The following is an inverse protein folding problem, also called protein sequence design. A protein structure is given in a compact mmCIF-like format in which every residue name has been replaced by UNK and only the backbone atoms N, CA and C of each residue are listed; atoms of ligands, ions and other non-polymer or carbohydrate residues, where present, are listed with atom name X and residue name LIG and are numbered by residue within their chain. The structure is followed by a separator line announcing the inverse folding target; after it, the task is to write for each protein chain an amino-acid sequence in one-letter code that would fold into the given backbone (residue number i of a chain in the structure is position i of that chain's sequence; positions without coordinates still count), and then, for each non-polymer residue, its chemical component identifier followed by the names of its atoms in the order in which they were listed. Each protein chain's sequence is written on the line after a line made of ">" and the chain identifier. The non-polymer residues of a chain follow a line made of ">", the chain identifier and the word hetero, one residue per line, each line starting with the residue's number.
data_IF_821931602168
#
_entry.id   IF_821931602168
#
_cell.length_a   1.000
_cell.length_b   1.000
_cell.length_c   1.000
_cell.angle_alpha   90.00
_cell.angle_beta   90.00
_cell.angle_gamma   90.00
#
_symmetry.space_group_name_H-M   'P 1'
#
loop_
_entity.id
_entity.type
_entity.pdbx_description
1 polymer ?
#
# COMPACT_ATOMS: atom_id res chain seq x y z
N UNK A 1 -20.44 -50.14 61.23
CA UNK A 1 -19.29 -49.45 60.38
C UNK A 1 -17.97 -50.93 60.63
N UNK A 2 -17.64 -51.36 59.44
CA UNK A 2 -16.70 -52.59 59.96
C UNK A 2 -15.72 -52.42 59.00
N UNK A 3 -14.27 -53.07 59.64
CA UNK A 3 -13.06 -52.72 58.93
C UNK A 3 -12.42 -53.61 58.08
N UNK A 4 -13.63 -55.00 57.86
CA UNK A 4 -13.29 -55.62 57.11
C UNK A 4 -14.00 -55.36 55.64
N UNK A 5 -13.35 -55.36 54.55
CA UNK A 5 -12.80 -55.04 52.71
C UNK A 5 -13.54 -55.82 51.93
N UNK A 6 -13.86 -56.92 52.35
CA UNK A 6 -14.17 -58.48 51.38
C UNK A 6 -15.57 -57.89 51.69
N UNK A 7 -16.03 -57.88 49.84
CA UNK A 7 -17.19 -57.57 49.41
C UNK A 7 -17.48 -58.78 48.14
N UNK A 8 -18.65 -59.24 48.52
CA UNK A 8 -19.61 -60.25 47.32
C UNK A 8 -20.48 -59.67 46.84
N UNK A 9 -21.20 -59.85 45.66
CA UNK A 9 -22.88 -59.55 44.94
C UNK A 9 -23.85 -60.80 45.96
N UNK A 10 -24.87 -60.13 46.62
CA UNK A 10 -25.95 -60.90 46.53
C UNK A 10 -26.51 -61.38 45.08
N UNK A 11 -27.47 -62.15 45.32
CA UNK A 11 -28.84 -62.84 43.87
C UNK A 11 -29.32 -61.49 43.92
N UNK A 12 -29.66 -60.31 44.54
CA UNK A 12 -30.29 -58.90 43.86
C UNK A 12 -29.19 -58.10 43.22
N UNK A 13 -28.06 -58.25 43.54
CA UNK A 13 -27.07 -57.70 42.23
C UNK A 13 -26.65 -56.38 43.62
N UNK A 14 -26.63 -57.27 45.24
CA UNK A 14 -26.10 -56.35 46.25
C UNK A 14 -24.63 -56.13 46.67
N UNK A 15 -24.02 -55.20 46.49
CA UNK A 15 -22.36 -55.46 47.39
C UNK A 15 -22.96 -55.79 48.87
N UNK A 16 -22.18 -56.87 49.64
CA UNK A 16 -22.70 -57.56 50.89
C UNK A 16 -21.27 -57.72 51.26
N UNK A 17 -20.87 -58.11 52.56
CA UNK A 17 -19.60 -58.27 53.45
C UNK A 17 -19.82 -59.83 53.55
N UNK A 18 -18.81 -60.67 54.38
CA UNK A 18 -18.94 -61.92 54.55
C UNK A 18 -20.13 -61.97 55.52
N UNK A 19 -20.66 -60.33 56.32
CA UNK A 19 -21.75 -61.32 57.57
C UNK A 19 -22.85 -61.18 56.93
N UNK A 20 -23.18 -60.81 55.49
CA UNK A 20 -24.78 -60.30 54.79
C UNK A 20 -25.18 -58.90 54.58
N UNK A 21 -24.37 -58.36 55.55
CA UNK A 21 -24.01 -56.56 55.69
C UNK A 21 -24.12 -55.77 54.53
N UNK A 22 -24.77 -54.80 53.65
CA UNK A 22 -25.09 -54.43 52.58
C UNK A 22 -24.26 -53.14 52.47
N UNK A 23 -22.99 -52.65 51.87
CA UNK A 23 -22.49 -51.46 51.56
C UNK A 23 -23.22 -50.38 51.26
N UNK A 24 -23.03 -49.31 52.18
CA UNK A 24 -24.25 -47.90 51.89
C UNK A 24 -23.70 -47.37 51.14
N UNK A 25 -23.64 -46.49 50.19
CA UNK A 25 -23.20 -45.64 48.97
C UNK A 25 -24.34 -44.41 49.04
N UNK A 26 -23.60 -43.54 48.60
CA UNK A 26 -23.89 -42.11 48.68
C UNK A 26 -25.00 -42.66 46.98
N UNK A 27 -25.96 -41.77 46.60
CA UNK A 27 -26.69 -42.12 45.45
C UNK A 27 -25.65 -40.65 44.62
N UNK A 28 -25.21 -40.78 43.46
CA UNK A 28 -24.61 -39.92 42.72
C UNK A 28 -26.02 -39.44 41.77
N UNK A 29 -26.12 -38.10 41.64
CA UNK A 29 -27.31 -37.55 40.83
C UNK A 29 -26.27 -37.32 39.37
N UNK A 30 -27.95 -37.07 38.47
CA UNK A 30 -27.08 -36.92 37.12
C UNK A 30 -26.15 -36.10 36.86
N UNK A 31 -25.55 -35.26 37.24
CA UNK A 31 -24.32 -34.13 37.64
C UNK A 31 -23.08 -34.88 38.27
N UNK A 32 -22.99 -36.24 38.83
CA UNK A 32 -22.04 -36.62 39.73
C UNK A 32 -21.71 -36.28 40.64
N UNK A 33 -22.39 -35.29 41.53
CA UNK A 33 -22.35 -35.09 42.74
C UNK A 33 -23.06 -36.20 43.72
N UNK A 34 -22.29 -36.14 44.84
CA UNK A 34 -22.51 -37.75 45.42
C UNK A 34 -23.07 -37.14 47.32
N UNK A 35 -24.31 -37.24 47.27
CA UNK A 35 -25.31 -36.73 48.23
C UNK A 35 -24.92 -37.45 49.71
N UNK A 36 -23.96 -37.11 50.42
CA UNK A 36 -23.58 -38.03 51.32
C UNK A 36 -24.85 -38.22 52.78
N UNK A 37 -25.71 -37.12 52.58
CA UNK A 37 -27.12 -37.29 53.48
C UNK A 37 -27.82 -38.67 53.10
N UNK A 38 -27.72 -39.08 52.36
CA UNK A 38 -28.43 -39.72 51.66
C UNK A 38 -27.61 -41.17 51.12
N UNK A 39 -27.43 -41.80 52.11
CA UNK A 39 -26.74 -43.46 51.95
C UNK A 39 -27.81 -44.76 51.65
N UNK A 40 -27.93 -45.21 50.56
CA UNK A 40 -29.02 -46.10 50.10
C UNK A 40 -27.84 -47.44 50.00
N UNK A 41 -28.58 -48.87 50.16
CA UNK A 41 -27.86 -50.02 49.61
C UNK A 41 -27.05 -49.60 48.02
N UNK A 42 -25.76 -49.91 48.06
CA UNK A 42 -25.19 -50.35 46.82
C UNK A 42 -25.26 -51.58 45.86
N UNK A 43 -26.33 -51.02 44.58
CA UNK A 43 -26.87 -52.04 43.93
C UNK A 43 -26.04 -52.20 42.72
N UNK A 44 -25.83 -52.99 41.82
CA UNK A 44 -25.09 -53.02 40.56
C UNK A 44 -26.21 -53.24 39.72
N UNK A 45 -26.71 -52.47 38.71
CA UNK A 45 -27.58 -53.04 37.48
C UNK A 45 -27.10 -54.03 36.86
N UNK A 46 -27.65 -54.65 36.20
CA UNK A 46 -27.28 -55.52 35.07
C UNK A 46 -27.42 -55.35 33.81
N UNK A 47 -28.01 -54.05 33.21
CA UNK A 47 -27.90 -54.08 31.68
C UNK A 47 -27.23 -52.60 32.25
N UNK A 48 -26.25 -52.31 31.60
CA UNK A 48 -25.41 -50.81 31.18
C UNK A 48 -26.36 -50.37 29.69
N UNK A 49 -27.19 -49.86 29.88
CA UNK A 49 -27.92 -49.31 28.97
C UNK A 49 -27.43 -47.72 28.54
N UNK A 50 -26.28 -47.46 27.79
CA UNK A 50 -25.50 -46.02 28.01
C UNK A 50 -26.25 -45.86 27.18
N UNK A 51 -27.16 -44.68 27.12
CA UNK A 51 -27.44 -44.09 25.94
C UNK A 51 -26.90 -43.32 25.04
N UNK A 52 -26.97 -43.46 23.72
CA UNK A 52 -26.08 -43.00 22.37
C UNK A 52 -26.10 -41.74 22.96
N UNK A 53 -24.61 -40.94 22.82
CA UNK A 53 -24.51 -39.41 22.97
C UNK A 53 -24.02 -39.54 22.04
N UNK A 54 -24.74 -38.24 20.77
CA UNK A 54 -24.16 -37.65 19.14
C UNK A 54 -23.11 -37.42 19.60
N UNK A 55 -22.14 -36.99 18.48
CA UNK A 55 -20.70 -36.24 18.50
C UNK A 55 -21.08 -34.92 18.13
N UNK A 56 -20.47 -34.35 19.62
CA UNK A 56 -20.51 -32.58 19.92
C UNK A 56 -19.44 -31.91 19.68
N UNK A 57 -18.18 -32.89 19.71
CA UNK A 57 -16.78 -31.62 19.63
C UNK A 57 -15.58 -33.33 18.88
N UNK A 58 -15.21 -32.77 17.98
CA UNK A 58 -14.31 -33.53 17.03
C UNK A 58 -13.22 -32.24 17.46
N UNK A 59 -11.54 -33.10 18.12
CA UNK A 59 -10.51 -32.20 18.48
C UNK A 59 -9.89 -33.26 16.93
N UNK A 60 -8.98 -32.25 16.45
CA UNK A 60 -8.27 -32.94 15.86
C UNK A 60 -6.33 -32.75 15.64
N UNK A 61 -5.31 -33.27 16.35
CA UNK A 61 -4.59 -32.90 16.12
C UNK A 61 -3.69 -33.28 14.58
N UNK A 62 -3.35 -32.07 13.67
CA UNK A 62 -2.91 -32.59 12.85
C UNK A 62 -1.68 -31.69 12.31
N UNK A 63 -0.77 -32.31 11.49
CA UNK A 63 0.27 -31.64 10.66
C UNK A 63 0.57 -31.73 8.75
N UNK A 64 0.69 -30.32 8.48
CA UNK A 64 0.19 -29.86 7.38
C UNK A 64 1.47 -29.45 6.88
N UNK A 65 1.74 -30.42 5.33
CA UNK A 65 2.99 -30.36 4.53
C UNK A 65 3.11 -29.18 4.38
N UNK A 66 4.22 -28.23 3.99
CA UNK A 66 4.81 -26.91 4.40
C UNK A 66 4.95 -26.71 2.78
N UNK A 67 5.64 -27.94 2.25
CA UNK A 67 5.91 -27.40 1.21
C UNK A 67 4.82 -27.83 -0.27
N UNK A 68 3.90 -28.75 -0.04
CA UNK A 68 2.54 -28.75 -0.76
C UNK A 68 2.07 -27.81 -1.66
N UNK A 69 1.82 -27.72 -2.82
CA UNK A 69 1.34 -26.95 -3.90
C UNK A 69 0.07 -26.23 -3.47
N UNK A 70 0.28 -25.02 -4.17
CA UNK A 70 -1.12 -24.60 -3.93
C UNK A 70 -2.08 -24.68 -4.87
N UNK A 71 -3.15 -24.93 -4.88
CA UNK A 71 -4.15 -25.33 -5.55
C UNK A 71 -5.44 -24.50 -5.75
N UNK A 72 -5.37 -23.93 -7.06
CA UNK A 72 -6.33 -22.73 -7.68
C UNK A 72 -7.70 -23.08 -7.94
N UNK A 73 -7.73 -24.84 -8.50
CA UNK A 73 -8.80 -25.39 -8.94
C UNK A 73 -9.97 -25.55 -8.23
N UNK A 74 -11.10 -25.51 -8.71
CA UNK A 74 -12.43 -25.71 -7.75
C UNK A 74 -12.59 -26.68 -6.90
N UNK A 75 -12.77 -27.06 -5.78
CA UNK A 75 -13.02 -28.04 -4.92
C UNK A 75 -13.54 -29.03 -5.06
N UNK A 76 -13.20 -30.49 -5.41
CA UNK A 76 -13.76 -31.59 -6.00
C UNK A 76 -13.63 -32.88 -5.33
N UNK A 77 -14.08 -33.24 -4.29
CA UNK A 77 -13.83 -34.57 -3.29
C UNK A 77 -13.96 -35.51 -4.34
N UNK A 78 -14.40 -35.88 -5.36
CA UNK A 78 -14.00 -37.30 -6.28
C UNK A 78 -12.82 -37.02 -7.45
N UNK A 79 -12.06 -35.48 -7.17
CA UNK A 79 -10.95 -35.13 -8.01
C UNK A 79 -9.76 -35.12 -6.79
N UNK A 80 -9.13 -36.36 -6.82
CA UNK A 80 -7.95 -35.80 -6.15
C UNK A 80 -7.31 -35.11 -6.21
N UNK A 81 -6.60 -34.44 -7.45
CA UNK A 81 -6.08 -33.33 -7.61
C UNK A 81 -6.93 -32.30 -7.00
N UNK A 82 -7.57 -31.94 -6.80
CA UNK A 82 -8.09 -30.45 -6.12
C UNK A 82 -7.93 -30.08 -4.52
N UNK A 83 -7.64 -31.02 -3.96
CA UNK A 83 -6.57 -31.21 -2.39
C UNK A 83 -5.37 -31.49 -2.13
N UNK A 84 -4.99 -31.41 -1.12
CA UNK A 84 -3.53 -31.24 -1.17
C UNK A 84 -3.71 -32.79 0.20
N UNK A 85 -4.27 -33.09 0.99
CA UNK A 85 -4.90 -33.64 2.03
C UNK A 85 -6.07 -34.06 2.74
N UNK A 86 -6.58 -35.18 2.83
CA UNK A 86 -7.73 -35.78 3.94
C UNK A 86 -7.23 -36.64 4.75
N UNK A 87 -8.67 -36.49 5.47
CA UNK A 87 -8.53 -37.03 6.99
C UNK A 87 -9.86 -37.78 7.18
N UNK A 88 -10.44 -38.85 7.64
CA UNK A 88 -11.84 -39.19 7.81
C UNK A 88 -11.98 -39.75 9.25
N UNK A 89 -12.55 -39.60 9.57
CA UNK A 89 -13.32 -40.18 11.48
C UNK A 89 -14.57 -40.18 11.65
N UNK A 90 -14.86 -41.38 12.50
CA UNK A 90 -16.28 -41.82 12.79
C UNK A 90 -17.08 -40.71 13.78
N UNK A 91 -17.95 -40.20 13.16
CA UNK A 91 -19.15 -39.49 14.18
C UNK A 91 -20.84 -40.12 14.10
N UNK A 92 -20.93 -39.69 15.87
CA UNK A 92 -22.27 -40.40 15.83
C UNK A 92 -23.42 -39.53 16.05
N UNK A 93 -24.80 -40.26 15.57
CA UNK A 93 -25.69 -39.63 15.46
C UNK A 93 -26.48 -39.68 17.11
N UNK A 94 -27.16 -39.34 17.83
CA UNK A 94 -27.98 -39.33 19.06
C UNK A 94 -28.75 -40.67 18.91
N UNK A 95 -28.94 -41.29 17.96
CA UNK A 95 -29.16 -42.79 18.00
C UNK A 95 -27.95 -44.13 18.10
N UNK A 96 -26.99 -43.39 18.13
CA UNK A 96 -25.70 -43.69 17.96
C UNK A 96 -25.74 -44.88 16.35
N UNK A 97 -26.02 -43.91 15.64
CA UNK A 97 -25.21 -44.66 13.87
C UNK A 97 -24.00 -43.84 13.81
N UNK A 98 -23.24 -44.64 13.22
CA UNK A 98 -21.83 -44.03 13.05
C UNK A 98 -22.15 -44.03 11.50
N UNK A 99 -21.41 -42.46 11.28
CA UNK A 99 -21.07 -41.54 9.71
C UNK A 99 -19.93 -41.59 9.44
N UNK A 100 -19.28 -41.46 8.29
CA UNK A 100 -17.53 -41.02 8.39
C UNK A 100 -17.59 -39.51 7.58
N UNK A 101 -17.33 -39.01 8.62
CA UNK A 101 -16.15 -37.27 8.20
C UNK A 101 -15.41 -37.47 7.90
N UNK A 102 -15.69 -37.01 6.27
CA UNK A 102 -14.38 -36.79 5.79
C UNK A 102 -13.69 -35.15 5.51
N UNK A 103 -12.78 -34.77 6.31
CA UNK A 103 -12.04 -33.58 6.25
C UNK A 103 -11.43 -33.63 5.07
N UNK A 104 -11.30 -32.53 4.35
CA UNK A 104 -9.86 -32.17 2.86
C UNK A 104 -9.81 -30.67 2.88
N UNK A 105 -8.34 -30.61 3.09
CA UNK A 105 -7.23 -29.75 3.40
C UNK A 105 -6.60 -29.37 2.10
N UNK A 106 -6.99 -28.22 1.70
CA UNK A 106 -6.73 -27.34 0.72
C UNK A 106 -5.53 -26.18 0.91
N UNK A 107 -4.28 -25.89 0.29
CA UNK A 107 -3.52 -24.66 0.26
C UNK A 107 -3.93 -23.61 -0.78
N UNK A 108 -4.12 -22.74 -0.07
CA UNK A 108 -4.65 -21.43 -0.91
C UNK A 108 -3.98 -20.58 -1.06
N UNK A 109 -2.62 -20.68 -0.33
CA UNK A 109 -1.95 -19.63 -0.65
C UNK A 109 -0.03 -19.93 0.23
N UNK A 110 0.70 -19.44 -0.04
CA UNK A 110 2.33 -19.45 -0.06
C UNK A 110 2.03 -18.26 1.15
N UNK A 111 3.02 -18.32 2.19
CA UNK A 111 3.76 -17.43 3.49
C UNK A 111 4.57 -16.83 1.81
N UNK A 112 4.48 -15.39 2.49
CA UNK A 112 5.63 -14.66 1.77
C UNK A 112 5.82 -13.65 3.10
N UNK A 113 6.52 -12.35 2.32
CA UNK A 113 7.29 -11.98 3.95
C UNK A 113 6.10 -10.73 4.57
N UNK A 114 5.18 -10.63 3.81
CA UNK A 114 4.10 -9.41 4.29
C UNK A 114 3.24 -10.44 5.03
N UNK A 115 2.71 -11.43 5.12
CA UNK A 115 1.94 -12.80 5.11
C UNK A 115 2.72 -14.05 5.71
N UNK A 116 3.70 -14.36 6.66
CA UNK A 116 4.35 -15.52 6.97
C UNK A 116 3.53 -16.58 7.21
N UNK A 117 2.36 -16.79 6.74
CA UNK A 117 1.92 -17.35 7.44
C UNK A 117 1.20 -18.39 5.55
N UNK A 118 0.74 -19.52 5.52
CA UNK A 118 0.29 -20.29 4.75
C UNK A 118 -1.27 -20.57 4.96
N UNK A 119 -1.68 -20.23 3.77
CA UNK A 119 -3.32 -20.08 3.60
C UNK A 119 -3.56 -21.59 3.29
N UNK A 120 -4.49 -22.08 4.58
CA UNK A 120 -5.36 -23.54 4.17
C UNK A 120 -7.25 -23.62 4.18
N UNK A 121 -7.62 -23.73 3.56
CA UNK A 121 -9.08 -24.24 3.29
C UNK A 121 -9.56 -25.53 3.48
N UNK A 122 -10.15 -25.36 4.43
CA UNK A 122 -11.01 -26.69 5.02
C UNK A 122 -12.16 -27.20 4.25
N UNK A 123 -12.69 -28.54 4.12
CA UNK A 123 -14.03 -28.90 3.40
C UNK A 123 -14.04 -30.00 3.98
N UNK A 124 -15.43 -30.21 4.53
CA UNK A 124 -15.79 -31.32 5.29
C UNK A 124 -17.14 -31.52 4.79
N UNK A 125 -17.35 -33.21 4.87
CA UNK A 125 -18.23 -33.74 4.50
C UNK A 125 -19.03 -35.04 5.99
N UNK A 126 -19.99 -34.67 5.28
CA UNK A 126 -20.47 -36.47 6.72
C UNK A 126 -21.24 -37.26 5.61
N UNK A 127 -20.64 -38.62 5.39
CA UNK A 127 -21.12 -39.03 4.04
C UNK A 127 -21.00 -38.41 2.86
N UNK A 128 -22.44 -38.15 2.15
CA UNK A 128 -22.34 -37.07 1.24
C UNK A 128 -22.87 -35.68 1.09
N UNK A 129 -23.27 -35.10 2.54
CA UNK A 129 -23.58 -34.20 2.59
C UNK A 129 -22.36 -33.30 3.03
N UNK A 130 -22.19 -32.22 2.34
CA UNK A 130 -21.40 -31.11 2.40
C UNK A 130 -21.70 -30.09 3.87
N UNK A 131 -20.78 -30.47 5.14
CA UNK A 131 -20.70 -29.59 6.16
C UNK A 131 -20.08 -28.10 5.93
N UNK A 132 -21.19 -27.23 5.39
CA UNK A 132 -20.71 -25.82 5.13
C UNK A 132 -19.78 -25.05 6.75
N UNK A 133 -18.85 -24.66 6.50
CA UNK A 133 -18.54 -23.82 7.47
C UNK A 133 -19.67 -23.11 7.81
N UNK A 134 -20.50 -22.89 9.07
CA UNK A 134 -21.07 -21.97 9.68
C UNK A 134 -20.39 -20.61 9.68
N UNK A 135 -20.32 -19.77 8.68
CA UNK A 135 -19.88 -18.41 8.83
C UNK A 135 -20.19 -17.45 10.52
N UNK A 136 -19.11 -17.72 11.39
CA UNK A 136 -18.96 -17.08 12.50
C UNK A 136 -19.56 -15.60 12.35
N UNK A 137 -20.94 -15.90 12.82
CA UNK A 137 -21.24 -14.20 13.35
C UNK A 137 -20.54 -13.81 13.88
N UNK A 138 -19.80 -12.05 13.62
CA UNK A 138 -19.08 -11.29 14.35
C UNK A 138 -19.60 -10.92 15.96
N UNK A 139 -18.80 -11.31 16.81
CA UNK A 139 -18.81 -10.83 18.13
C UNK A 139 -18.29 -9.38 18.19
N UNK A 140 -18.98 -8.71 19.53
CA UNK A 140 -17.56 -7.74 20.06
C UNK A 140 -16.63 -8.27 21.02
N UNK A 141 -16.23 -7.37 21.35
CA UNK A 141 -15.01 -7.45 22.55
C UNK A 141 -15.41 -8.73 24.06
N UNK A 142 -16.53 -8.54 24.22
CA UNK A 142 -17.34 -9.53 25.06
C UNK A 142 -18.12 -10.61 24.61
N UNK A 143 -17.91 -10.83 23.17
CA UNK A 143 -17.61 -12.07 22.73
C UNK A 143 -19.61 -12.72 22.30
N UNK A 144 -20.33 -11.25 22.42
CA UNK A 144 -21.78 -11.07 22.15
C UNK A 144 -21.74 -10.74 20.68
N UNK A 145 -22.46 -11.60 19.46
CA UNK A 145 -22.79 -11.93 18.38
C UNK A 145 -23.56 -10.50 18.18
N UNK A 146 -23.13 -9.89 16.89
CA UNK A 146 -23.10 -8.63 16.35
C UNK A 146 -24.71 -8.94 15.86
N UNK A 147 -25.44 -7.73 15.67
CA UNK A 147 -27.04 -7.84 14.75
C UNK A 147 -26.46 -6.60 14.06
N UNK A 148 -27.03 -6.67 12.88
CA UNK A 148 -27.94 -5.54 12.01
C UNK A 148 -29.40 -5.14 12.99
N UNK A 149 -29.00 -3.55 13.46
CA UNK A 149 -31.03 -3.03 13.76
C UNK A 149 -31.03 -2.58 12.59
N UNK A 150 -32.81 -2.33 13.15
CA UNK A 150 -33.83 -1.89 11.73
C UNK A 150 -33.02 -0.31 10.52
N UNK A 151 -31.42 0.77 11.71
CA UNK A 151 -31.04 1.48 11.12
C UNK A 151 -29.98 0.70 10.50
N UNK A 152 -29.34 -0.22 10.50
CA UNK A 152 -28.32 -0.56 9.44
C UNK A 152 -27.14 -0.39 10.05
N UNK A 153 -27.35 -0.59 11.51
CA UNK A 153 -25.99 -0.34 12.47
C UNK A 153 -26.14 -2.00 13.06
N UNK A 154 -24.35 -2.47 13.78
CA UNK A 154 -23.86 -3.34 14.01
C UNK A 154 -23.97 -3.15 15.46
N UNK A 155 -25.15 -4.01 16.20
CA UNK A 155 -24.88 -4.09 17.50
C UNK A 155 -25.05 -5.33 18.49
N UNK A 156 -24.48 -5.73 19.46
CA UNK A 156 -24.27 -6.77 20.38
C UNK A 156 -25.95 -7.43 20.88
N UNK A 157 -26.33 -8.48 20.66
CA UNK A 157 -27.69 -9.09 20.34
C UNK A 157 -28.27 -8.43 21.81
N UNK A 158 -27.90 -7.89 23.04
CA UNK A 158 -28.53 -7.46 24.13
C UNK A 158 -28.99 -6.01 24.38
N UNK A 159 -28.93 -5.22 23.12
CA UNK A 159 -28.99 -3.80 22.80
C UNK A 159 -30.31 -4.23 21.36
N UNK A 160 -30.43 -5.30 20.96
CA UNK A 160 -31.37 -5.61 19.44
C UNK A 160 -32.09 -6.74 20.01
N UNK A 161 -32.65 -7.33 21.17
CA UNK A 161 -33.30 -7.99 21.61
C UNK A 161 -34.65 -7.76 21.44
N UNK A 162 -34.76 -6.80 21.92
CA UNK A 162 -36.15 -6.05 21.81
C UNK A 162 -36.93 -5.39 20.35
N UNK A 163 -35.58 -5.56 19.86
CA UNK A 163 -36.19 -5.24 18.30
C UNK A 163 -36.28 -6.54 17.19
N UNK A 164 -36.35 -7.49 18.14
CA UNK A 164 -36.15 -8.80 16.68
C UNK A 164 -37.22 -9.17 17.19
N UNK A 165 -38.15 -9.51 17.83
CA UNK A 165 -39.25 -10.02 18.66
C UNK A 165 -40.26 -9.95 17.59
N UNK A 166 -41.02 -8.95 16.92
CA UNK A 166 -42.11 -8.93 16.18
C UNK A 166 -42.30 -9.39 15.12
N UNK A 167 -43.09 -10.60 14.52
CA UNK A 167 -43.26 -11.45 13.21
C UNK A 167 -43.65 -10.65 11.88
N UNK A 168 -42.37 -9.98 12.00
CA UNK A 168 -42.44 -9.95 10.45
C UNK A 168 -40.53 -9.49 9.93
N UNK A 169 -40.55 -10.35 8.92
CA UNK A 169 -39.06 -11.03 8.97
C UNK A 169 -38.80 -9.66 7.79
N UNK A 170 -37.90 -8.66 8.19
CA UNK A 170 -37.34 -7.44 7.64
C UNK A 170 -36.82 -8.49 6.74
N UNK A 171 -36.16 -8.03 5.21
CA UNK A 171 -35.44 -8.11 4.27
C UNK A 171 -34.33 -7.46 4.41
N UNK A 172 -33.38 -7.78 4.68
CA UNK A 172 -32.26 -7.42 5.01
C UNK A 172 -31.44 -7.87 3.97
N UNK A 173 -31.44 -6.53 2.63
CA UNK A 173 -30.67 -6.57 1.86
C UNK A 173 -28.92 -6.44 2.26
N UNK A 174 -28.27 -7.38 1.74
CA UNK A 174 -26.45 -7.51 2.35
C UNK A 174 -25.72 -6.22 2.27
N UNK A 175 -26.57 -5.18 1.23
CA UNK A 175 -26.10 -3.90 1.04
C UNK A 175 -26.59 -2.72 1.81
N UNK A 176 -27.32 -3.11 2.72
CA UNK A 176 -27.50 -2.28 3.75
C UNK A 176 -27.34 -1.69 5.11
N UNK A 177 -25.81 -2.06 5.06
CA UNK A 177 -25.06 -1.84 6.04
C UNK A 177 -24.71 -0.42 6.47
N UNK A 178 -24.75 0.30 7.49
CA UNK A 178 -24.42 1.54 7.49
C UNK A 178 -23.25 1.89 8.39
N UNK A 179 -22.60 0.32 9.00
CA UNK A 179 -20.85 0.74 8.87
C UNK A 179 -19.85 0.50 7.53
N UNK A 180 -20.57 1.66 6.39
CA UNK A 180 -19.76 2.00 5.88
C UNK A 180 -18.37 2.32 5.87
N UNK A 181 -17.20 1.46 5.70
CA UNK A 181 -15.61 2.12 6.30
C UNK A 181 -15.83 3.70 5.01
N UNK A 182 -15.45 4.40 5.38
CA UNK A 182 -14.49 5.27 4.52
C UNK A 182 -13.23 4.93 3.89
N UNK A 183 -13.38 4.21 2.77
CA UNK A 183 -12.36 3.43 2.64
C UNK A 183 -10.92 4.37 2.78
N UNK A 184 -9.78 4.33 2.70
CA UNK A 184 -8.30 5.59 3.04
C UNK A 184 -7.25 4.87 2.08
N UNK A 185 -6.90 6.12 1.41
CA UNK A 185 -5.65 5.79 0.31
C UNK A 185 -4.22 4.75 1.49
N UNK A 186 -4.19 4.10 0.54
CA UNK A 186 -2.87 3.54 0.94
C UNK A 186 -1.89 4.61 0.96
N UNK A 187 -1.04 4.84 2.52
CA UNK A 187 -0.10 5.62 2.91
C UNK A 187 0.94 5.10 3.06
N UNK A 188 2.67 5.88 3.28
CA UNK A 188 3.46 5.55 3.82
C UNK A 188 3.74 6.48 4.25
N UNK A 189 4.37 6.29 6.07
CA UNK A 189 5.10 7.41 6.36
C UNK A 189 6.23 7.27 7.00
N UNK A 190 7.06 8.18 7.06
CA UNK A 190 8.57 8.02 7.54
C UNK A 190 8.35 8.15 9.15
N UNK A 191 9.30 8.02 10.04
CA UNK A 191 9.48 8.44 11.30
C UNK A 191 9.82 9.47 11.12
N UNK A 192 9.90 10.80 12.58
CA UNK A 192 10.60 11.72 12.84
C UNK A 192 11.92 12.34 12.16
N UNK A 193 12.27 13.53 11.54
CA UNK A 193 12.92 13.82 10.34
C UNK A 193 14.24 14.00 11.51
N UNK A 194 15.61 13.51 10.99
CA UNK A 194 16.13 14.35 11.66
C UNK A 194 17.10 16.04 11.73
N UNK A 195 16.38 16.61 10.85
CA UNK A 195 16.42 17.96 10.58
C UNK A 195 15.14 18.96 10.92
N UNK A 196 15.06 19.95 12.04
CA UNK A 196 13.71 20.44 11.95
C UNK A 196 13.29 21.72 10.69
N UNK A 197 12.34 21.15 9.96
CA UNK A 197 11.72 21.77 8.77
C UNK A 197 10.54 22.17 9.29
N UNK A 198 10.04 22.92 10.49
CA UNK A 198 9.39 23.93 10.50
C UNK A 198 9.47 25.25 9.98
N UNK A 199 8.44 25.90 10.42
CA UNK A 199 8.15 27.55 9.62
C UNK A 199 9.80 28.21 10.09
N UNK A 200 9.75 28.14 11.09
CA UNK A 200 11.24 29.11 11.84
C UNK A 200 12.68 28.19 11.27
N UNK A 201 13.00 27.52 10.85
CA UNK A 201 14.35 26.67 10.32
C UNK A 201 14.17 26.55 9.39
N UNK A 202 13.10 25.43 8.79
CA UNK A 202 14.14 25.36 7.21
C UNK A 202 14.98 24.18 6.84
N UNK A 203 15.31 23.90 5.75
CA UNK A 203 16.49 23.08 5.38
C UNK A 203 17.08 23.54 4.36
N UNK A 204 18.59 23.87 4.10
CA UNK A 204 18.92 24.69 3.53
C UNK A 204 19.70 23.04 2.61
N UNK A 205 19.36 22.82 0.79
CA UNK A 205 19.74 21.64 0.20
C UNK A 205 21.02 21.71 -0.28
N UNK A 206 21.28 23.29 -0.32
CA UNK A 206 22.93 23.60 -0.77
C UNK A 206 23.83 22.84 0.24
N UNK A 207 23.29 22.83 1.74
CA UNK A 207 24.35 22.47 2.80
C UNK A 207 23.84 21.05 2.89
N UNK A 208 23.46 19.95 2.51
CA UNK A 208 23.01 19.02 3.03
C UNK A 208 24.40 17.92 3.00
N UNK A 209 24.84 17.94 4.15
CA UNK A 209 26.06 16.86 4.28
C UNK A 209 25.84 15.22 3.83
N UNK A 210 26.94 14.96 3.38
CA UNK A 210 27.12 13.34 3.16
C UNK A 210 27.63 12.83 4.24
N UNK A 211 27.17 11.57 4.05
CA UNK A 211 28.02 10.73 5.03
C UNK A 211 29.58 10.10 5.18
N UNK A 212 29.95 10.81 3.53
CA UNK A 212 31.36 10.77 2.97
C UNK A 212 31.76 11.42 3.17
N UNK A 213 31.88 12.55 4.15
CA UNK A 213 32.35 13.72 3.91
C UNK A 213 31.97 14.83 2.44
N UNK A 214 31.57 16.02 2.82
CA UNK A 214 31.13 17.04 1.29
C UNK A 214 29.33 17.25 1.49
N UNK A 215 29.01 18.17 1.16
CA UNK A 215 27.90 18.28 0.13
C UNK A 215 26.99 17.53 -0.92
N UNK A 216 25.92 17.37 -0.88
CA UNK A 216 25.27 16.78 -2.31
C UNK A 216 25.31 17.91 -3.47
N UNK A 217 25.39 17.40 -4.47
CA UNK A 217 25.53 18.53 -5.68
C UNK A 217 24.65 18.40 -6.05
N UNK A 218 23.68 19.54 -7.33
CA UNK A 218 22.60 19.58 -7.56
C UNK A 218 22.38 18.06 -8.73
N UNK A 219 23.46 17.73 -9.05
CA UNK A 219 23.26 16.51 -9.93
C UNK A 219 22.69 15.24 -8.99
N UNK A 220 23.42 15.30 -7.96
CA UNK A 220 23.20 13.86 -7.14
C UNK A 220 21.46 13.90 -6.50
N UNK A 221 20.70 15.37 -5.96
CA UNK A 221 19.77 15.40 -5.85
C UNK A 221 18.53 15.01 -7.22
N UNK A 222 19.08 14.80 -8.17
CA UNK A 222 18.45 14.56 -9.37
C UNK A 222 17.69 13.44 -8.77
N UNK A 223 18.45 12.40 -8.25
CA UNK A 223 18.08 10.73 -8.17
C UNK A 223 17.96 10.60 -6.42
N UNK A 224 16.70 11.63 -5.76
CA UNK A 224 16.52 11.57 -4.68
C UNK A 224 15.69 10.00 -4.09
N UNK A 225 14.59 9.81 -4.25
CA UNK A 225 14.19 8.28 -4.32
C UNK A 225 12.60 8.02 -5.37
N UNK A 226 12.24 7.12 -5.38
CA UNK A 226 11.29 6.69 -6.31
C UNK A 226 10.26 6.21 -5.68
N UNK A 227 9.14 6.68 -6.37
CA UNK A 227 7.23 6.31 -6.41
C UNK A 227 6.98 5.28 -7.11
N UNK A 228 6.35 4.67 -6.75
CA UNK A 228 5.16 3.52 -7.55
C UNK A 228 3.96 4.37 -6.91
N UNK A 229 3.05 3.98 -7.82
CA UNK A 229 1.38 4.19 -7.64
C UNK A 229 0.87 3.23 -7.63
N UNK A 230 -0.66 2.64 -6.74
CA UNK A 230 -1.31 1.63 -7.56
C UNK A 230 -1.09 0.71 -8.87
N UNK A 231 0.46 0.03 -8.44
CA UNK A 231 0.88 -0.76 -9.52
C UNK A 231 1.08 -0.03 -10.95
N UNK A 232 1.75 1.16 -11.20
CA UNK A 232 1.49 1.74 -12.10
C UNK A 232 2.76 1.27 -13.38
N UNK A 233 3.57 0.46 -12.43
CA UNK A 233 4.89 -0.41 -13.05
C UNK A 233 5.91 0.30 -13.56
N UNK A 234 5.90 1.69 -13.50
CA UNK A 234 6.94 2.39 -14.07
C UNK A 234 7.00 3.89 -12.79
N UNK A 235 7.85 3.35 -12.12
CA UNK A 235 7.99 4.54 -10.82
C UNK A 235 8.70 5.75 -11.22
N UNK A 236 8.24 6.72 -10.31
CA UNK A 236 8.78 8.15 -10.88
C UNK A 236 10.28 8.88 -9.86
N UNK A 237 11.21 8.92 -10.40
CA UNK A 237 12.39 9.65 -9.41
C UNK A 237 11.78 10.82 -9.04
N UNK A 238 12.04 11.45 -7.83
CA UNK A 238 11.92 12.34 -7.44
C UNK A 238 13.14 13.39 -7.64
N UNK A 239 12.76 14.11 -7.65
CA UNK A 239 14.41 15.46 -8.38
C UNK A 239 13.97 16.72 -7.25
N UNK A 240 15.28 16.72 -6.20
CA UNK A 240 15.06 17.84 -5.59
C UNK A 240 16.46 18.78 -5.65
N UNK A 241 17.07 18.74 -7.14
CA UNK A 241 18.06 19.41 -8.02
C UNK A 241 17.49 20.88 -7.92
N UNK A 242 16.25 21.02 -7.90
CA UNK A 242 15.83 22.97 -8.11
C UNK A 242 15.99 23.41 -6.36
N UNK A 243 15.84 22.51 -5.99
CA UNK A 243 15.86 23.14 -4.57
C UNK A 243 17.21 23.57 -3.79
N UNK A 244 18.40 23.19 -4.44
CA UNK A 244 19.88 22.84 -4.60
C UNK A 244 20.25 24.82 -4.84
N UNK A 245 20.84 25.44 -3.45
CA UNK A 245 20.95 27.18 -3.54
C UNK A 245 19.62 27.50 -3.82
N UNK A 246 18.47 27.19 -3.77
CA UNK A 246 17.09 27.78 -3.00
C UNK A 246 16.86 28.79 -1.46
N UNK A 247 17.69 28.34 -0.83
CA UNK A 247 17.82 28.71 0.60
C UNK A 247 17.15 27.41 1.37
N UNK A 248 16.38 28.15 2.74
CA UNK A 248 16.06 27.18 3.38
C UNK A 248 14.67 27.24 3.50
N UNK A 249 14.16 25.43 2.97
CA UNK A 249 13.20 25.15 2.52
C UNK A 249 12.09 24.59 3.80
N UNK A 250 11.15 24.65 4.26
CA UNK A 250 10.55 24.35 4.96
C UNK A 250 9.46 22.55 4.83
N UNK A 251 9.34 21.96 5.74
CA UNK A 251 8.76 20.82 5.41
C UNK A 251 7.43 20.70 4.54
N UNK A 252 6.13 21.68 4.91
CA UNK A 252 5.20 22.30 3.66
C UNK A 252 5.46 22.25 2.38
N UNK A 253 6.71 23.38 2.00
CA UNK A 253 7.04 23.80 0.71
C UNK A 253 7.69 22.93 -0.06
N UNK A 254 8.68 21.45 1.04
CA UNK A 254 9.22 20.76 0.51
C UNK A 254 8.04 19.51 0.03
N UNK A 255 6.89 19.02 0.76
CA UNK A 255 5.90 18.49 0.15
C UNK A 255 5.22 18.85 -0.34
N UNK A 256 4.57 20.11 -0.82
CA UNK A 256 4.00 20.43 -1.92
C UNK A 256 5.01 20.09 -3.30
N UNK A 257 6.62 20.91 -3.15
CA UNK A 257 7.52 20.35 -4.46
C UNK A 257 7.08 18.88 -4.81
N UNK A 258 7.60 18.20 -4.31
CA UNK A 258 7.68 16.80 -4.41
C UNK A 258 6.08 16.14 -5.03
N UNK A 259 4.55 16.60 -4.08
CA UNK A 259 3.82 16.55 -4.48
C UNK A 259 3.44 16.98 -6.04
N UNK A 260 3.67 17.79 -6.56
CA UNK A 260 3.11 19.01 -7.65
C UNK A 260 4.43 18.11 -8.72
N UNK A 261 5.86 17.36 -7.89
CA UNK A 261 6.70 16.63 -9.28
C UNK A 261 5.41 15.12 -9.23
N UNK A 262 5.26 14.56 -8.22
CA UNK A 262 4.91 13.01 -8.69
C UNK A 262 3.27 13.24 -9.28
N UNK A 263 2.03 14.37 -8.86
CA UNK A 263 1.05 14.11 -10.05
C UNK A 263 1.27 14.90 -11.08
N UNK A 264 2.14 15.76 -11.67
CA UNK A 264 2.52 16.08 -12.48
C UNK A 264 3.30 14.48 -13.78
N UNK A 265 3.91 14.27 -13.18
CA UNK A 265 4.91 13.23 -13.69
C UNK A 265 3.82 11.63 -14.01
N UNK A 266 2.93 10.83 -12.82
CA UNK A 266 2.20 10.65 -13.05
C UNK A 266 0.44 10.62 -13.78
N UNK A 267 0.71 12.14 -14.12
CA UNK A 267 -0.72 12.71 -14.45
C UNK A 267 -0.55 12.85 -16.08
N UNK A 268 -0.57 14.22 -16.59
CA UNK A 268 -0.81 14.61 -17.70
C UNK A 268 0.10 15.14 -18.25
N UNK A 269 1.45 14.95 -17.46
CA UNK A 269 2.81 15.20 -18.38
C UNK A 269 2.60 14.66 -20.24
N UNK A 270 3.17 15.99 -21.03
CA UNK A 270 3.12 15.53 -22.32
C UNK A 270 4.83 16.12 -22.71
N UNK A 271 5.18 15.53 -23.99
CA UNK A 271 6.91 15.88 -24.63
C UNK A 271 5.97 17.11 -25.27
N UNK A 272 7.39 17.76 -25.76
CA UNK A 272 7.41 19.08 -26.87
C UNK A 272 7.44 18.20 -28.29
N UNK A 273 6.88 18.80 -28.95
CA UNK A 273 6.92 18.35 -30.52
C UNK A 273 8.04 19.92 -31.26
N UNK A 274 9.00 19.52 -31.54
CA UNK A 274 9.88 20.41 -32.12
C UNK A 274 9.81 19.94 -33.69
N UNK A 275 9.28 19.39 -34.26
CA UNK A 275 9.34 18.74 -35.65
C UNK A 275 9.37 20.25 -36.75
N UNK A 276 8.20 21.14 -36.44
CA UNK A 276 8.28 22.04 -37.25
C UNK A 276 9.77 23.16 -36.92
N UNK A 277 10.61 22.98 -38.06
CA UNK A 277 12.09 23.83 -37.96
C UNK A 277 12.11 24.95 -37.61
N UNK A 278 10.93 25.97 -37.68
CA UNK A 278 10.57 27.22 -37.67
C UNK A 278 10.57 26.93 -35.76
N UNK A 279 10.16 26.24 -34.99
CA UNK A 279 9.92 26.70 -33.62
C UNK A 279 11.45 25.85 -33.00
N UNK A 280 12.15 25.28 -33.62
CA UNK A 280 13.52 24.93 -33.09
C UNK A 280 14.59 26.08 -32.81
N UNK A 281 14.07 27.15 -33.30
CA UNK A 281 14.67 28.96 -33.48
C UNK A 281 14.61 30.03 -32.65
N UNK A 282 15.37 30.46 -32.19
CA UNK A 282 15.08 31.84 -31.61
C UNK A 282 16.29 32.32 -30.93
N UNK A 283 16.71 33.62 -31.05
CA UNK A 283 18.01 34.46 -30.37
C UNK A 283 17.82 35.05 -28.98
N UNK A 284 18.67 34.94 -28.33
CA UNK A 284 18.88 35.90 -27.16
C UNK A 284 19.86 37.16 -27.11
N UNK A 285 19.41 38.32 -26.92
CA UNK A 285 20.56 39.24 -26.75
C UNK A 285 20.59 39.94 -25.30
N UNK A 286 22.04 39.95 -24.78
CA UNK A 286 22.01 40.85 -23.14
C UNK A 286 22.45 42.13 -23.19
N UNK A 287 21.84 42.76 -23.15
CA UNK A 287 22.18 44.60 -23.08
C UNK A 287 22.08 44.82 -24.71
N UNK A 288 21.77 43.99 -25.59
CA UNK A 288 21.80 44.84 -27.05
C UNK A 288 23.02 44.80 -27.58
N UNK A 289 23.92 43.47 -26.89
CA UNK A 289 24.86 43.23 -27.47
C UNK A 289 25.09 42.01 -28.04
N UNK A 290 26.09 41.14 -28.85
CA UNK A 290 26.11 40.14 -30.00
C UNK A 290 24.86 39.44 -29.45
N UNK A 291 24.05 39.26 -30.73
CA UNK A 291 22.87 38.27 -30.43
C UNK A 291 23.55 36.46 -30.70
N UNK A 292 22.67 35.83 -29.52
CA UNK A 292 23.31 34.09 -29.28
C UNK A 292 21.65 33.61 -29.67
N UNK A 293 22.21 33.21 -31.44
CA UNK A 293 21.40 32.45 -31.50
C UNK A 293 20.86 30.66 -30.81
N UNK A 294 19.71 30.29 -30.69
CA UNK A 294 19.72 29.17 -29.85
C UNK A 294 18.81 28.11 -31.47
N UNK A 295 19.27 27.02 -31.18
CA UNK A 295 19.01 25.71 -32.27
C UNK A 295 18.64 24.69 -32.02
N UNK A 296 18.01 24.27 -31.66
CA UNK A 296 17.02 22.89 -30.85
C UNK A 296 17.45 21.84 -31.53
N UNK A 297 17.59 21.78 -32.75
CA UNK A 297 17.73 20.80 -34.02
C UNK A 297 18.74 19.80 -32.95
N UNK A 298 19.51 20.17 -32.60
CA UNK A 298 20.71 19.57 -32.21
C UNK A 298 20.54 18.27 -30.51
N UNK A 299 19.20 18.43 -29.70
CA UNK A 299 18.74 18.43 -29.06
C UNK A 299 19.00 15.90 -29.05
N UNK A 300 18.68 15.95 -30.11
CA UNK A 300 18.78 14.63 -30.43
C UNK A 300 20.04 13.89 -30.23
N UNK A 301 21.16 14.93 -29.73
CA UNK A 301 22.67 14.58 -29.24
C UNK A 301 22.40 14.17 -27.96
N UNK A 302 21.88 14.20 -27.03
CA UNK A 302 20.95 14.01 -25.67
C UNK A 302 21.24 12.20 -25.52
N UNK A 303 21.43 11.63 -24.63
CA UNK A 303 21.32 10.10 -24.73
C UNK A 303 19.60 9.82 -24.21
N UNK A 304 18.85 10.48 -24.06
CA UNK A 304 17.99 10.11 -23.79
C UNK A 304 16.63 10.71 -25.03
N UNK A 305 17.34 11.54 -25.86
CA UNK A 305 16.56 11.75 -26.58
C UNK A 305 16.12 11.64 -28.36
N UNK A 306 15.67 10.36 -28.37
CA UNK A 306 15.51 9.68 -29.78
C UNK A 306 14.77 10.27 -30.88
N UNK A 307 14.52 11.22 -30.40
CA UNK A 307 13.64 12.27 -31.95
C UNK A 307 13.12 13.56 -31.34
N UNK A 308 13.36 14.68 -32.49
CA UNK A 308 11.93 15.69 -32.20
C UNK A 308 11.38 16.13 -31.54
N UNK A 309 10.21 15.28 -32.06
CA UNK A 309 8.70 14.88 -31.87
C UNK A 309 8.49 14.60 -29.90
N UNK A 310 9.26 13.93 -29.44
CA UNK A 310 9.70 13.25 -28.11
C UNK A 310 10.43 13.74 -27.38
N UNK A 311 10.45 15.46 -27.23
CA UNK A 311 11.34 15.78 -26.29
C UNK A 311 10.61 16.25 -24.90
N UNK A 312 11.43 16.25 -23.80
CA UNK A 312 10.77 16.26 -22.36
C UNK A 312 11.53 17.85 -22.14
N UNK A 313 10.67 18.23 -20.83
CA UNK A 313 11.13 19.67 -20.57
C UNK A 313 12.31 19.83 -19.77
N UNK A 314 13.10 19.19 -19.09
CA UNK A 314 14.25 18.60 -18.73
C UNK A 314 15.62 18.75 -19.93
N UNK A 315 14.74 18.11 -20.73
CA UNK A 315 15.77 17.99 -22.39
C UNK A 315 15.92 19.50 -22.81
N UNK A 316 14.95 19.97 -23.00
CA UNK A 316 15.28 21.22 -23.59
C UNK A 316 15.85 22.28 -22.32
N UNK A 317 15.65 22.20 -21.67
CA UNK A 317 16.39 22.82 -19.97
C UNK A 317 17.67 22.65 -20.63
N UNK A 318 18.18 21.12 -20.61
CA UNK A 318 19.95 21.32 -20.69
C UNK A 318 20.11 21.44 -21.95
N UNK A 319 19.70 21.45 -23.03
CA UNK A 319 20.03 21.93 -24.43
C UNK A 319 20.45 23.43 -24.25
N UNK A 320 19.62 24.18 -23.59
CA UNK A 320 19.66 25.63 -23.54
C UNK A 320 20.82 25.96 -22.83
N UNK A 321 20.86 25.60 -21.74
CA UNK A 321 22.07 25.41 -20.71
C UNK A 321 23.34 25.11 -21.10
N UNK A 322 23.39 24.48 -22.18
CA UNK A 322 24.25 23.99 -22.75
C UNK A 322 24.70 24.82 -23.91
N UNK A 323 24.15 25.91 -24.70
CA UNK A 323 23.78 26.60 -25.84
C UNK A 323 24.51 28.11 -25.08
N UNK A 324 23.90 28.17 -24.23
CA UNK A 324 23.98 29.62 -23.27
C UNK A 324 25.69 29.46 -22.95
N UNK A 325 26.09 28.16 -21.92
CA UNK A 325 27.26 28.10 -21.82
C UNK A 325 28.57 27.95 -22.34
N UNK A 326 27.98 27.76 -23.91
CA UNK A 326 28.68 27.84 -24.95
C UNK A 326 29.42 29.45 -25.36
N UNK A 327 28.80 30.49 -24.86
CA UNK A 327 28.85 31.44 -25.01
C UNK A 327 29.04 32.46 -23.92
N UNK A 328 30.14 32.68 -23.84
CA UNK A 328 30.42 33.37 -22.38
C UNK A 328 30.01 35.18 -22.62
N UNK A 329 29.44 35.71 -23.67
CA UNK A 329 28.78 36.83 -23.88
C UNK A 329 27.38 37.14 -23.71
N UNK A 330 26.70 35.56 -23.24
CA UNK A 330 25.52 35.58 -22.53
C UNK A 330 25.32 34.47 -21.64
N UNK A 331 25.71 35.60 -20.51
CA UNK A 331 26.00 34.80 -19.22
C UNK A 331 24.51 34.83 -18.36
N UNK A 332 23.79 33.96 -18.82
CA UNK A 332 22.39 33.49 -18.16
C UNK A 332 22.06 31.94 -18.20
N UNK A 333 21.22 31.40 -17.45
CA UNK A 333 20.59 30.34 -17.16
C UNK A 333 19.62 30.32 -17.46
N UNK A 334 19.45 28.59 -18.04
CA UNK A 334 17.68 28.60 -18.25
C UNK A 334 16.65 27.34 -17.38
N UNK A 335 15.73 27.50 -17.27
CA UNK A 335 15.17 27.01 -16.15
C UNK A 335 13.46 26.88 -17.09
N UNK A 336 12.96 25.91 -16.21
CA UNK A 336 11.43 25.87 -16.78
C UNK A 336 10.56 25.95 -15.19
N UNK A 337 9.75 27.27 -15.60
CA UNK A 337 8.62 27.47 -14.26
C UNK A 337 6.91 26.80 -14.15
N UNK A 338 6.99 25.76 -13.86
CA UNK A 338 6.17 25.04 -13.97
C UNK A 338 4.59 26.16 -13.06
N UNK A 339 4.71 26.62 -12.89
CA UNK A 339 3.40 27.60 -12.32
C UNK A 339 2.95 28.48 -13.45
N UNK A 340 4.14 29.34 -13.67
CA UNK A 340 3.94 30.71 -14.69
C UNK A 340 3.71 29.33 -16.31
N UNK A 341 3.94 28.24 -16.59
CA UNK A 341 4.09 27.24 -17.43
C UNK A 341 5.09 28.11 -19.16
N UNK A 342 6.35 28.55 -18.51
CA UNK A 342 6.79 29.31 -19.30
C UNK A 342 8.89 28.74 -18.91
N UNK A 343 9.88 28.73 -19.98
CA UNK A 343 10.95 28.86 -19.36
C UNK A 343 11.30 29.62 -19.20
N UNK A 344 12.48 29.96 -17.98
CA UNK A 344 12.77 31.73 -17.62
C UNK A 344 14.15 31.54 -18.22
N UNK A 345 14.77 32.46 -18.46
CA UNK A 345 16.57 33.08 -18.59
C UNK A 345 17.15 34.17 -18.13
N UNK A 346 17.47 33.09 -16.90
CA UNK A 346 17.79 34.24 -15.75
C UNK A 346 19.14 34.89 -15.98
N UNK A 347 19.72 36.38 -15.92
CA UNK A 347 21.09 36.64 -16.05
C UNK A 347 21.84 36.46 -15.41
N UNK A 348 23.02 35.83 -15.12
CA UNK A 348 23.67 35.84 -13.79
C UNK A 348 24.07 37.01 -12.97
N UNK A 349 23.99 37.96 -13.70
CA UNK A 349 23.53 39.29 -12.97
C UNK A 349 21.79 40.01 -13.28
N UNK A 350 21.32 40.19 -12.36
CA UNK A 350 20.22 40.69 -12.27
C UNK A 350 20.22 42.49 -13.15
N UNK A 351 20.93 43.09 -12.85
CA UNK A 351 21.07 44.34 -13.68
C UNK A 351 21.10 44.06 -14.81
N UNK A 352 21.31 43.19 -15.92
CA UNK A 352 21.62 43.10 -16.82
C UNK A 352 20.23 42.64 -17.70
N UNK A 353 19.69 43.27 -18.97
CA UNK A 353 18.45 42.82 -19.35
C UNK A 353 18.71 41.88 -20.63
N UNK A 354 17.74 40.85 -20.88
CA UNK A 354 17.69 40.16 -22.02
C UNK A 354 16.61 40.21 -23.06
N UNK A 355 16.80 40.21 -24.40
CA UNK A 355 15.81 40.20 -25.24
C UNK A 355 16.09 38.81 -26.02
N UNK A 356 14.91 38.59 -26.35
CA UNK A 356 14.06 37.27 -27.21
C UNK A 356 13.65 37.52 -28.37
N UNK A 357 13.96 36.93 -29.27
CA UNK A 357 13.19 37.09 -31.04
C UNK A 357 12.78 35.53 -31.34
N UNK A 358 12.11 35.49 -32.09
CA UNK A 358 11.82 33.92 -33.11
C UNK A 358 13.08 34.46 -34.26
N UNK A 359 12.99 32.68 -34.26
CA UNK A 359 13.86 32.83 -35.04
C UNK A 359 15.36 33.26 -35.46
N UNK A 360 16.65 33.42 -36.60
CA UNK A 360 17.95 33.64 -35.81
C UNK A 360 17.79 35.54 -36.03
N UNK A 361 19.39 36.08 -35.37
CA UNK A 361 19.25 37.47 -35.30
C UNK A 361 19.30 37.85 -36.68
N UNK A 362 20.01 37.41 -37.81
CA UNK A 362 20.19 37.16 -38.81
C UNK A 362 18.79 37.53 -39.79
N UNK A 363 18.02 36.45 -39.26
CA UNK A 363 16.68 36.06 -40.20
C UNK A 363 15.27 35.80 -39.10
N UNK A 364 14.76 36.93 -38.93
CA UNK A 364 14.02 36.98 -37.64
C UNK A 364 12.51 36.52 -38.32
N UNK A 365 11.83 35.35 -37.57
CA UNK A 365 10.84 34.29 -38.16
C UNK A 365 10.07 33.87 -36.85
N UNK A 366 8.19 33.52 -37.17
CA UNK A 366 7.51 33.42 -36.48
C UNK A 366 8.02 32.14 -35.36
N UNK A 367 8.19 31.88 -34.34
CA UNK A 367 8.20 30.66 -33.04
C UNK A 367 6.60 30.47 -32.88
N UNK A 368 5.59 29.43 -33.19
CA UNK A 368 4.30 29.50 -32.68
C UNK A 368 5.00 28.83 -31.29
N UNK A 369 5.61 28.18 -31.34
CA UNK A 369 5.79 27.37 -29.97
C UNK A 369 6.09 28.13 -28.78
N UNK A 370 7.30 28.71 -28.71
CA UNK A 370 7.52 29.58 -27.72
C UNK A 370 6.82 30.74 -27.98
N UNK A 371 6.24 31.09 -28.63
CA UNK A 371 4.79 32.57 -28.72
C UNK A 371 5.98 33.89 -29.24
N UNK A 372 6.81 33.20 -30.00
CA UNK A 372 7.85 34.21 -30.52
C UNK A 372 7.73 34.84 -31.79
N UNK A 373 7.62 35.95 -32.26
CA UNK A 373 7.35 37.11 -32.75
C UNK A 373 8.83 37.56 -33.92
N UNK A 374 8.85 38.21 -35.03
CA UNK A 374 9.79 38.77 -35.53
C UNK A 374 10.12 40.11 -34.89
N UNK A 375 9.35 40.55 -34.18
CA UNK A 375 10.05 41.81 -33.15
C UNK A 375 10.28 40.80 -31.57
N UNK A 376 11.39 42.14 -31.06
CA UNK A 376 12.04 41.20 -30.34
C UNK A 376 11.47 41.43 -28.67
N UNK A 377 10.98 41.11 -28.06
CA UNK A 377 10.58 41.04 -26.41
C UNK A 377 11.52 41.17 -25.60
N UNK A 378 11.81 42.60 -24.56
CA UNK A 378 12.57 42.35 -23.43
C UNK A 378 11.66 41.09 -22.24
N UNK A 379 12.33 40.80 -21.41
CA UNK A 379 12.09 39.64 -20.43
C UNK A 379 11.82 40.10 -19.09
N UNK A 380 10.67 39.65 -18.77
CA UNK A 380 10.23 40.63 -17.32
C UNK A 380 11.16 40.13 -15.98
N UNK A 381 10.26 40.81 -15.37
CA UNK A 381 11.51 40.75 -13.18
C UNK A 381 11.20 39.30 -13.56
N UNK A 382 9.78 38.22 -13.68
CA UNK A 382 9.84 36.55 -13.60
C UNK A 382 11.40 36.50 -14.65
N UNK A 383 11.64 36.27 -15.06
CA UNK A 383 12.32 36.25 -16.12
C UNK A 383 12.05 35.46 -17.41
N UNK A 384 10.63 35.74 -17.45
CA UNK A 384 10.06 34.76 -18.63
C UNK A 384 9.70 36.16 -19.85
N UNK A 385 9.05 35.58 -21.01
CA UNK A 385 8.93 37.13 -22.57
C UNK A 385 7.11 36.81 -22.17
N UNK A 386 6.39 36.45 -20.87
CA UNK A 386 5.08 36.71 -21.00
C UNK A 386 4.14 35.93 -21.82
N UNK A 387 4.23 35.18 -22.20
CA UNK A 387 3.72 33.88 -22.88
C UNK A 387 4.17 32.80 -22.51
N UNK A 388 2.89 31.67 -22.36
CA UNK A 388 2.95 30.64 -22.23
C UNK A 388 3.28 29.06 -22.82
N UNK A 389 4.49 28.66 -22.53
CA UNK A 389 5.18 27.62 -23.44
C UNK A 389 4.65 26.10 -23.12
N UNK A 390 3.58 25.80 -23.12
CA UNK A 390 3.19 24.18 -23.11
C UNK A 390 3.66 23.51 -24.02
N UNK A 391 3.65 22.24 -23.23
CA UNK A 391 4.33 20.95 -24.30
C UNK A 391 2.87 20.36 -25.45
N UNK A 392 3.39 20.18 -26.75
CA UNK A 392 2.29 20.50 -27.85
C UNK A 392 2.44 18.61 -28.12
N UNK A 393 2.99 18.14 -27.46
CA UNK A 393 3.41 16.50 -28.07
C UNK A 393 2.10 15.29 -27.67
N UNK A 394 2.55 14.23 -27.91
CA UNK A 394 1.41 13.24 -27.15
C UNK A 394 1.88 13.58 -25.75
N UNK A 395 0.92 12.40 -25.19
CA UNK A 395 1.49 12.07 -23.42
C UNK A 395 2.40 11.17 -23.13
N UNK A 396 3.35 11.27 -22.22
CA UNK A 396 4.33 11.00 -21.81
C UNK A 396 4.19 8.94 -21.41
N UNK A 397 3.29 9.05 -20.40
CA UNK A 397 2.43 7.85 -19.43
C UNK A 397 1.52 7.82 -20.81
N UNK A 398 0.98 6.38 -20.96
CA UNK A 398 -0.33 5.70 -21.66
C UNK A 398 -1.47 5.54 -20.09
N UNK A 399 -2.77 5.73 -20.48
CA UNK A 399 -3.81 5.99 -19.30
C UNK A 399 -3.71 5.20 -18.38
N UNK A 400 -3.40 4.05 -18.70
CA UNK A 400 -2.86 2.58 -17.65
C UNK A 400 -1.97 2.55 -16.46
N UNK A 401 -1.63 3.73 -17.10
CA UNK A 401 -0.36 4.03 -16.00
C UNK A 401 0.06 5.69 -15.23
N UNK A 402 -1.37 6.21 -15.97
CA UNK A 402 -1.68 7.63 -15.25
C UNK A 402 -2.48 7.21 -13.56
N UNK A 403 -1.74 8.32 -12.84
CA UNK A 403 -2.50 8.55 -11.50
C UNK A 403 -2.33 9.97 -10.99
N UNK A 404 -3.45 10.28 -10.28
CA UNK A 404 -4.14 11.26 -9.63
C UNK A 404 -4.71 11.54 -8.27
N UNK A 405 -4.17 12.56 -7.68
CA UNK A 405 -4.64 12.76 -6.57
C UNK A 405 -3.74 12.42 -5.39
N UNK A 406 -2.15 12.48 -5.71
CA UNK A 406 -1.23 12.18 -4.89
C UNK A 406 -0.73 13.37 -3.90
N UNK A 407 -1.15 12.86 -2.78
CA UNK A 407 -1.07 13.73 -1.52
C UNK A 407 0.16 13.61 -0.79
N UNK A 408 1.41 14.26 -0.76
CA UNK A 408 2.44 14.86 -0.05
C UNK A 408 2.21 15.69 0.88
N UNK A 409 1.96 15.15 2.77
CA UNK A 409 2.50 16.07 3.81
C UNK A 409 3.55 16.04 4.53
N UNK A 410 3.83 17.32 5.01
CA UNK A 410 4.89 16.90 6.30
C UNK A 410 3.72 17.72 7.11
N UNK A 411 3.57 16.76 8.51
CA UNK A 411 3.35 17.27 9.76
C UNK A 411 4.55 17.99 10.81
N UNK A 412 3.96 18.91 10.61
CA UNK A 412 4.98 19.83 12.04
C UNK A 412 4.82 19.77 12.73
N UNK A 413 3.70 18.93 13.59
CA UNK A 413 4.05 18.55 14.58
C UNK A 413 4.72 17.11 15.10
N UNK A 414 4.22 16.16 14.39
CA UNK A 414 4.95 14.88 14.49
C UNK A 414 6.71 14.85 13.71
N UNK A 415 6.70 16.15 13.13
CA UNK A 415 7.95 16.02 12.26
C UNK A 415 8.25 15.39 11.58
N UNK A 416 6.97 14.69 10.71
CA UNK A 416 7.32 13.50 9.83
C UNK A 416 6.61 13.51 8.46
N UNK A 417 6.77 12.68 7.30
CA UNK A 417 7.06 12.79 6.18
C UNK A 417 5.28 11.59 5.59
N UNK A 418 4.96 11.97 5.05
CA UNK A 418 3.62 10.93 4.53
C UNK A 418 3.28 10.84 3.06
N UNK A 419 3.05 10.38 2.24
CA UNK A 419 3.07 9.86 0.69
C UNK A 419 1.78 9.23 0.81
N UNK A 420 0.24 9.48 -0.06
CA UNK A 420 -0.53 8.76 0.00
C UNK A 420 -1.03 9.01 -1.22
N UNK A 421 -1.07 7.62 -1.97
CA UNK A 421 -2.40 7.46 -3.05
C UNK A 421 -3.76 8.28 -3.25
N UNK A 422 -3.90 8.29 -4.80
CA UNK A 422 -4.74 9.16 -4.59
C UNK A 422 -6.30 8.23 -4.52
N UNK A 423 -5.93 7.21 -4.78
CA UNK A 423 -6.82 6.21 -5.19
C UNK A 423 -7.09 5.67 -3.59
N UNK A 424 -8.39 4.81 -3.39
CA UNK A 424 -8.56 4.31 -2.01
C UNK A 424 -9.12 2.61 -2.55
N UNK A 425 -9.20 1.64 -1.42
CA UNK A 425 -9.39 0.31 -1.55
C UNK A 425 -8.28 -0.59 -1.72
N UNK A 426 -8.72 -1.42 -1.84
CA UNK A 426 -8.13 -2.88 -2.04
C UNK A 426 -7.00 -2.93 -3.11
N UNK A 427 -7.16 -2.14 -4.27
CA UNK A 427 -6.15 -1.52 -4.84
C UNK A 427 -5.44 -0.45 -4.72
N UNK A 428 -5.66 0.31 -3.89
CA UNK A 428 -4.45 1.35 -3.89
C UNK A 428 -3.33 0.95 -2.70
N UNK A 429 -2.02 1.41 -3.06
CA UNK A 429 -0.84 1.44 -3.23
C UNK A 429 0.09 2.29 -3.24
N UNK A 430 1.26 2.08 -2.65
CA UNK A 430 2.36 3.09 -2.43
C UNK A 430 3.38 1.95 -2.15
N UNK A 431 4.48 2.87 -3.37
CA UNK A 431 5.87 2.22 -2.72
C UNK A 431 6.93 2.87 -3.15
N UNK A 432 7.90 2.71 -2.08
CA UNK A 432 8.55 4.06 -1.97
C UNK A 432 9.99 3.51 -2.27
N UNK A 433 11.15 3.80 -2.86
CA UNK A 433 12.48 2.97 -2.84
C UNK A 433 13.64 4.01 -2.82
N UNK A 434 14.35 3.82 -2.34
CA UNK A 434 15.17 4.48 -1.45
C UNK A 434 16.61 3.68 -2.16
N UNK A 435 16.83 2.94 -2.94
CA UNK A 435 17.70 2.29 -4.29
C UNK A 435 17.59 2.72 -5.84
N UNK A 436 18.40 3.74 -6.31
CA UNK A 436 18.00 4.41 -7.18
C UNK A 436 19.44 4.24 -8.33
N UNK A 437 19.10 3.31 -9.65
CA UNK A 437 20.34 3.15 -10.32
C UNK A 437 20.11 1.66 -11.34
N UNK A 438 20.70 1.81 -12.77
CA UNK A 438 21.02 0.50 -13.10
C UNK A 438 22.14 -0.73 -12.48
N UNK A 439 21.55 -1.36 -11.85
CA UNK A 439 22.76 -2.57 -11.45
C UNK A 439 23.04 -2.05 -9.66
N UNK A 440 22.93 -3.12 -8.98
CA UNK A 440 23.48 -3.16 -7.47
C UNK A 440 23.21 -1.69 -6.87
N UNK A 441 22.55 -0.83 -7.37
CA UNK A 441 22.35 0.99 -7.29
C UNK A 441 22.54 1.16 -5.46
N UNK A 442 23.18 2.05 -5.40
CA UNK A 442 23.46 2.32 -4.16
C UNK A 442 22.84 2.96 -3.17
N UNK A 443 22.33 2.00 -2.30
CA UNK A 443 21.16 2.39 -1.46
C UNK A 443 21.20 4.33 -0.84
N UNK A 444 20.54 4.96 -1.13
CA UNK A 444 20.31 6.32 -0.40
C UNK A 444 20.32 6.67 0.60
N UNK A 445 20.85 6.06 1.48
CA UNK A 445 20.82 6.25 3.58
C UNK A 445 20.54 7.35 3.77
N UNK A 446 21.35 8.23 3.36
CA UNK A 446 21.17 9.65 3.88
C UNK A 446 19.69 10.43 3.23
N UNK A 447 19.40 9.77 2.33
CA UNK A 447 17.90 10.37 1.75
C UNK A 447 17.18 9.93 2.33
N UNK A 448 16.79 8.32 2.92
CA UNK A 448 15.99 7.80 3.26
C UNK A 448 16.15 8.63 4.87
N UNK A 449 17.50 8.67 5.51
CA UNK A 449 17.13 9.15 7.35
C UNK A 449 16.77 10.48 6.91
N UNK A 450 16.64 11.23 6.04
CA UNK A 450 16.38 12.76 5.64
C UNK A 450 15.02 12.85 5.58
N UNK A 451 14.30 12.07 4.95
CA UNK A 451 12.96 11.64 4.62
C UNK A 451 12.13 10.82 6.16
N UNK A 452 12.65 10.64 7.31
CA UNK A 452 12.83 9.34 8.00
C UNK A 452 12.61 8.64 7.99
N UNK A 453 13.02 7.73 7.00
CA UNK A 453 13.00 6.51 6.69
C UNK A 453 14.26 5.52 6.94
N UNK A 454 14.71 4.51 7.20
CA UNK A 454 15.75 3.68 7.31
C UNK A 454 16.01 2.46 6.36
N UNK A 455 16.70 2.98 6.02
CA UNK A 455 17.20 2.49 4.50
C UNK A 455 18.99 1.83 4.71
N UNK A 456 19.23 0.68 4.91
CA UNK A 456 20.91 0.44 4.83
C UNK A 456 21.38 -0.29 4.05
N UNK A 457 20.40 -1.02 3.21
CA UNK A 457 20.94 -1.95 2.15
C UNK A 457 19.52 -1.89 0.86
N UNK A 458 19.90 -2.56 -0.35
CA UNK A 458 18.87 -2.81 -1.20
C UNK A 458 17.12 -3.65 -0.95
N UNK A 459 17.78 -4.48 0.32
CA UNK A 459 16.46 -5.55 1.02
C UNK A 459 15.59 -4.69 1.49
N UNK A 460 16.16 -3.65 2.43
CA UNK A 460 15.39 -2.58 3.36
C UNK A 460 15.00 -1.74 2.70
N UNK A 461 15.52 -1.18 1.49
CA UNK A 461 15.19 0.26 0.90
C UNK A 461 13.58 0.38 0.37
N UNK A 462 13.18 -0.58 0.31
CA UNK A 462 11.28 -0.56 -0.52
C UNK A 462 10.59 -0.79 0.93
N UNK A 463 9.76 0.66 0.75
CA UNK A 463 8.27 0.89 1.68
C UNK A 463 7.06 0.51 1.08
N UNK A 464 6.52 -0.26 1.04
CA UNK A 464 5.29 -0.47 0.37
C UNK A 464 4.29 -0.65 1.08
N UNK A 465 3.03 -0.27 1.03
CA UNK A 465 1.66 -0.18 1.68
C UNK A 465 0.33 -1.39 0.73
#
# INVERSE_FOLDING_TARGET
>A
YTRNGSFVLDEQFSVINSSGQALLAAAVDSSGKADLSKLNKLQIPTTTAGEALQTSLVQLSLNLPSDADVINAEFNRNNPSTYNKSTALSVYDSGGNSYLATVYYVKTSNATADSPFNKWQTYVYVGDDQVNAALQQSTDENDELLFVNKYGELKPFSQVEDLLVNRKTQKFALDDLTDVRTSVPASVSGSKVPNDMTADQGFDFGAFAKSSSGTYSATELKTFFTVDVDSSGVPVTVDLSGLHGAGKVTGVELADYIQDQLNRSFGDERYFDLSTVANQKFSLTLDGGTAKDIDLASITGQSDVSNVNAVKIEDIVEELNTKLAASPAMAATAAYDYALRCFTITPTNASHAITILGGTAASPATNALFGLGVTALTLGADATWGTTVAPNGTLIRPATQQRYGITVAYDGAQETFSISSGSTGDQSEIGINFTIGSGSGATKTDFANFMGFEATSATDSVYTV
#
